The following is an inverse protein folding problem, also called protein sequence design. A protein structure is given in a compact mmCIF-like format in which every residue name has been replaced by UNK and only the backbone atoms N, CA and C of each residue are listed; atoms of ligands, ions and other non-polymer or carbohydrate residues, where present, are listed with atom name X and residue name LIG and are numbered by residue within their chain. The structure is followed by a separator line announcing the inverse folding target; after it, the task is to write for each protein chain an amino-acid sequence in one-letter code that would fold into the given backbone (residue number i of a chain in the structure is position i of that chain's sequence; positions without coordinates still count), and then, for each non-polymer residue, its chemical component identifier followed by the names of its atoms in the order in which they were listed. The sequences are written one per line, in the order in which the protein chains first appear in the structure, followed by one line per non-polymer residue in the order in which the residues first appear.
data_IF_660984461016
#
_entry.id   IF_660984461016
#
_cell.length_a   1.000
_cell.length_b   1.000
_cell.length_c   1.000
_cell.angle_alpha   90.00
_cell.angle_beta   90.00
_cell.angle_gamma   90.00
#
_symmetry.space_group_name_H-M   'P 1'
#
loop_
_entity.id
_entity.type
_entity.pdbx_description
1 polymer ?
#
# COMPACT_ATOMS: atom_id res chain seq x y z
N UNK A 1 21.36 2.88 -0.95
CA UNK A 1 20.05 4.26 -0.14
C UNK A 1 18.55 4.19 -0.89
N UNK A 2 17.40 4.21 -0.02
CA UNK A 2 16.69 3.68 -0.85
C UNK A 2 15.82 5.78 -2.07
N UNK A 3 16.93 6.25 -1.61
CA UNK A 3 16.86 7.60 -2.14
C UNK A 3 17.54 7.88 -3.36
N UNK A 4 18.07 6.82 -4.06
CA UNK A 4 19.09 7.09 -4.76
C UNK A 4 18.28 8.02 -6.13
N UNK A 5 18.76 9.14 -6.52
CA UNK A 5 18.41 9.92 -7.02
C UNK A 5 18.57 9.46 -8.69
N UNK A 6 19.18 8.90 -9.04
CA UNK A 6 19.74 8.01 -10.27
C UNK A 6 19.27 6.87 -10.74
N UNK A 7 18.10 6.43 -9.94
CA UNK A 7 17.37 5.26 -10.20
C UNK A 7 15.97 5.63 -11.09
N UNK A 8 15.72 4.47 -11.78
CA UNK A 8 14.34 5.10 -12.12
C UNK A 8 13.01 5.12 -11.36
N UNK A 9 11.98 5.60 -11.29
CA UNK A 9 10.94 6.35 -10.66
C UNK A 9 10.49 4.40 -10.28
N UNK A 10 10.46 3.97 -10.82
CA UNK A 10 9.72 2.33 -10.57
C UNK A 10 10.51 1.48 -9.45
N UNK A 11 11.53 1.59 -9.59
CA UNK A 11 12.55 1.16 -8.50
C UNK A 11 13.16 1.57 -7.08
N UNK A 12 12.71 2.95 -7.23
CA UNK A 12 12.70 3.81 -6.48
C UNK A 12 11.48 3.63 -5.27
N UNK A 13 10.43 3.63 -5.73
CA UNK A 13 8.61 3.47 -5.36
C UNK A 13 8.84 2.06 -5.23
N UNK A 14 9.31 1.07 -5.54
CA UNK A 14 9.63 0.07 -4.91
C UNK A 14 10.42 -0.37 -4.11
N UNK A 15 11.18 0.19 -4.10
CA UNK A 15 12.06 -0.04 -2.70
C UNK A 15 12.03 0.72 -1.41
N UNK A 16 10.78 1.75 -1.44
CA UNK A 16 10.39 2.64 -0.84
C UNK A 16 9.26 1.82 -0.13
N UNK A 17 8.52 1.05 -0.89
CA UNK A 17 7.12 0.24 -0.50
C UNK A 17 7.53 -0.88 0.73
N UNK A 18 8.53 -1.54 0.04
CA UNK A 18 9.35 -2.40 0.63
C UNK A 18 10.01 -1.94 1.92
N UNK A 19 10.48 -0.97 2.34
CA UNK A 19 11.31 -0.33 3.13
C UNK A 19 10.41 0.11 4.30
N UNK A 20 8.79 0.65 3.77
CA UNK A 20 8.09 1.35 4.74
C UNK A 20 7.36 0.23 5.10
N UNK A 21 6.65 -1.05 4.54
CA UNK A 21 6.33 -2.43 4.89
C UNK A 21 7.21 -3.00 6.01
N UNK A 22 8.33 -3.39 5.63
CA UNK A 22 9.80 -3.97 6.58
C UNK A 22 9.48 -2.87 8.01
N UNK A 23 9.33 -1.80 7.96
CA UNK A 23 9.71 -1.08 9.16
C UNK A 23 8.48 -1.26 9.76
N UNK A 24 7.27 -0.93 9.06
CA UNK A 24 5.99 -1.54 10.12
C UNK A 24 6.18 -2.31 11.10
N UNK A 25 6.56 -3.49 10.11
CA UNK A 25 6.61 -4.90 11.22
C UNK A 25 7.68 -5.10 11.95
N UNK A 26 8.24 -4.07 12.70
CA UNK A 26 9.45 -4.05 13.11
C UNK A 26 9.88 -3.43 13.76
N UNK A 27 9.96 -3.67 15.68
CA UNK A 27 9.50 -2.52 16.80
C UNK A 27 10.94 -2.27 16.96
N UNK A 28 11.87 -2.46 16.93
CA UNK A 28 13.33 -2.30 16.98
C UNK A 28 13.64 -0.65 15.94
N UNK A 29 12.94 -1.31 14.96
CA UNK A 29 13.57 -0.38 13.48
C UNK A 29 12.54 0.91 13.46
N UNK A 30 11.66 0.42 14.09
CA UNK A 30 10.25 2.13 14.69
C UNK A 30 11.33 2.76 15.83
N UNK A 31 11.39 2.23 16.83
CA UNK A 31 12.36 3.01 17.58
C UNK A 31 13.68 3.71 17.36
N UNK A 32 14.29 3.23 16.07
CA UNK A 32 15.01 3.91 15.63
C UNK A 32 14.51 5.22 14.47
N UNK A 33 13.30 5.49 13.98
CA UNK A 33 12.74 6.22 13.38
C UNK A 33 13.62 7.51 13.64
N UNK A 34 13.50 8.19 14.47
CA UNK A 34 13.75 10.11 14.99
C UNK A 34 15.51 9.85 14.53
N UNK A 35 16.23 8.93 15.12
CA UNK A 35 17.51 9.13 14.69
C UNK A 35 17.94 9.01 12.90
N UNK A 36 17.20 7.85 12.13
CA UNK A 36 17.51 7.57 11.15
C UNK A 36 16.89 9.19 10.65
N UNK A 37 15.45 9.67 10.93
CA UNK A 37 15.43 10.71 9.87
C UNK A 37 16.24 11.96 10.25
N UNK A 38 17.07 12.05 11.26
CA UNK A 38 17.87 13.07 11.75
C UNK A 38 19.59 12.65 10.83
N UNK A 39 19.23 11.54 10.56
CA UNK A 39 20.88 11.44 10.00
C UNK A 39 20.54 10.86 8.19
N UNK A 40 19.09 10.80 7.76
CA UNK A 40 19.35 10.48 6.31
C UNK A 40 19.44 11.98 5.66
N UNK A 41 19.67 12.09 4.74
CA UNK A 41 20.71 12.26 3.69
C UNK A 41 19.74 12.20 2.00
N UNK A 42 19.09 13.03 1.73
CA UNK A 42 18.21 12.82 0.35
C UNK A 42 18.13 13.87 -0.47
N UNK A 43 18.56 14.18 -1.71
CA UNK A 43 18.17 15.31 -2.43
C UNK A 43 16.74 15.62 -3.40
N UNK A 44 15.85 14.80 -2.61
CA UNK A 44 14.10 14.18 -3.30
C UNK A 44 13.60 15.73 -3.83
N UNK A 45 12.83 15.92 -4.62
CA UNK A 45 11.69 17.33 -4.35
C UNK A 45 11.10 16.92 -2.96
N UNK A 46 10.39 17.80 -2.36
CA UNK A 46 9.58 17.78 -1.26
C UNK A 46 8.40 17.15 -1.89
N UNK A 47 8.16 17.58 -2.73
CA UNK A 47 6.81 16.48 -3.18
C UNK A 47 6.80 14.92 -3.86
N UNK A 48 8.01 14.40 -3.97
CA UNK A 48 8.65 13.77 -4.41
C UNK A 48 7.74 12.08 -3.67
N UNK A 49 6.89 11.47 -4.17
CA UNK A 49 6.16 10.47 -3.80
C UNK A 49 7.33 9.20 -3.25
N UNK A 50 8.64 9.02 -3.74
CA UNK A 50 9.70 7.98 -3.78
C UNK A 50 10.46 8.14 -2.22
N UNK A 51 10.22 9.14 -1.67
CA UNK A 51 10.90 9.38 -0.58
C UNK A 51 11.10 8.83 0.94
N UNK A 52 11.81 8.20 1.32
CA UNK A 52 12.30 7.54 2.31
C UNK A 52 11.76 8.57 3.58
N UNK A 53 12.06 9.81 3.73
CA UNK A 53 11.57 10.79 4.48
C UNK A 53 10.01 10.95 4.84
N UNK A 54 9.18 11.03 3.62
CA UNK A 54 8.30 11.13 4.30
C UNK A 54 7.30 9.56 4.87
N UNK A 55 8.10 8.74 4.33
CA UNK A 55 7.88 7.50 5.54
C UNK A 55 7.92 7.87 6.84
N UNK A 56 9.56 8.08 7.41
CA UNK A 56 9.54 8.61 8.80
C UNK A 56 9.04 9.88 8.96
N UNK A 57 8.64 10.82 8.28
CA UNK A 57 7.90 11.95 9.11
C UNK A 57 6.20 11.63 9.54
N UNK A 58 5.72 10.80 8.28
CA UNK A 58 4.57 10.70 8.84
C UNK A 58 4.27 9.37 9.81
N UNK A 59 5.13 8.41 9.94
CA UNK A 59 5.63 7.34 11.42
C UNK A 59 5.61 8.85 12.70
N UNK A 60 6.93 9.74 12.71
CA UNK A 60 6.65 10.12 14.00
C UNK A 60 5.16 11.63 14.19
N UNK A 61 4.41 11.77 12.89
CA UNK A 61 4.27 13.29 13.07
C UNK A 61 2.57 13.02 13.15
N UNK A 62 1.85 11.98 12.67
CA UNK A 62 1.14 11.49 11.91
C UNK A 62 -0.15 10.86 13.46
N UNK A 63 -0.54 11.69 13.68
CA UNK A 63 -1.51 11.60 15.41
C UNK A 63 -2.61 10.25 15.59
N UNK A 64 -3.44 10.50 14.50
CA UNK A 64 -4.82 8.94 13.81
C UNK A 64 -4.52 8.85 12.27
N UNK A 65 -3.59 7.95 11.97
CA UNK A 65 -3.72 7.41 10.46
C UNK A 65 -4.70 6.98 9.69
N UNK A 66 -6.01 6.91 10.64
CA UNK A 66 -7.32 6.53 10.23
C UNK A 66 -8.42 8.12 10.07
N UNK A 67 -7.57 9.65 10.32
CA UNK A 67 -8.11 10.70 10.15
C UNK A 67 -6.91 11.66 9.37
N UNK A 68 -6.02 11.35 9.89
CA UNK A 68 -5.17 12.23 9.23
C UNK A 68 -4.74 12.20 7.48
N UNK A 69 -4.74 13.18 6.87
CA UNK A 69 -4.19 13.21 5.64
C UNK A 69 -2.33 13.01 5.60
N UNK A 70 -1.33 11.99 5.01
CA UNK A 70 -0.33 12.10 5.26
C UNK A 70 0.37 11.75 3.36
N UNK A 71 1.51 11.84 3.45
CA UNK A 71 2.64 11.88 2.22
C UNK A 71 2.46 10.46 1.25
N UNK A 72 1.75 9.11 1.38
CA UNK A 72 1.24 8.39 0.46
C UNK A 72 -0.29 8.73 0.04
N UNK A 73 -0.17 7.71 -0.89
CA UNK A 73 -1.90 7.22 -1.68
C UNK A 73 -2.49 5.87 -1.09
N UNK A 74 -3.54 5.59 -0.52
CA UNK A 74 -4.03 5.01 -0.55
C UNK A 74 -5.37 4.72 -1.56
N UNK A 75 -5.33 3.20 -1.39
CA UNK A 75 -6.68 2.64 -1.90
C UNK A 75 -7.81 1.48 -1.42
N UNK A 76 -8.84 1.40 -1.15
CA UNK A 76 -9.22 0.94 -0.89
C UNK A 76 -10.27 -0.53 -1.94
N UNK A 77 -9.37 -1.65 -1.77
CA UNK A 77 -10.05 -2.59 -2.97
C UNK A 77 -10.66 -4.05 -1.76
N UNK A 78 -11.62 -4.46 -2.80
CA UNK A 78 -12.63 -5.49 -2.37
C UNK A 78 -11.82 -6.89 -1.95
N UNK A 79 -11.94 -7.49 -1.04
CA UNK A 79 -11.42 -8.50 -0.42
C UNK A 79 -12.40 -10.02 -2.05
N UNK A 80 -11.80 -10.98 -1.82
CA UNK A 80 -10.42 -11.54 -2.11
C UNK A 80 -9.23 -10.33 -2.49
N UNK A 81 -9.13 -9.58 -3.71
CA UNK A 81 -8.91 -9.22 -4.16
C UNK A 81 -7.44 -7.96 -3.83
N UNK A 82 -8.22 -6.94 -2.49
CA UNK A 82 -6.68 -6.59 -1.78
C UNK A 82 -5.84 -7.42 -1.45
N UNK A 83 -6.05 -8.42 -0.99
CA UNK A 83 -4.89 -9.37 -0.34
C UNK A 83 -4.12 -9.87 -1.54
N UNK A 84 -4.60 -10.57 -2.76
CA UNK A 84 -3.84 -10.97 -3.89
C UNK A 84 -3.07 -10.24 -4.69
N UNK A 85 -3.33 -8.63 -4.28
CA UNK A 85 -2.78 -7.25 -5.15
C UNK A 85 -1.28 -7.57 -4.38
N UNK A 86 -1.66 -7.91 -2.76
CA UNK A 86 -0.18 -7.89 -2.13
C UNK A 86 0.93 -9.12 -2.13
N UNK A 87 0.20 -10.51 -3.45
CA UNK A 87 0.84 -11.38 -3.53
C UNK A 87 1.36 -11.35 -5.07
N UNK A 88 3.21 -11.63 -4.63
CA UNK A 88 3.91 -11.64 -6.16
C UNK A 88 2.94 -11.82 -7.46
N UNK A 89 2.85 -11.67 -8.43
CA UNK A 89 2.42 -12.52 -9.74
C UNK A 89 3.36 -13.70 -10.03
N UNK A 90 4.57 -13.83 -9.74
CA UNK A 90 5.41 -14.96 -10.00
C UNK A 90 5.00 -16.08 -9.21
N UNK A 91 4.18 -15.95 -8.29
CA UNK A 91 3.68 -16.80 -7.19
C UNK A 91 1.97 -17.11 -7.33
N UNK A 92 1.78 -16.49 -8.29
CA UNK A 92 -0.09 -16.32 -8.27
C UNK A 92 -0.93 -15.66 -8.14
N UNK A 93 0.09 -14.37 -7.40
CA UNK A 93 -0.93 -13.31 -6.90
C UNK A 93 -1.77 -12.03 -8.15
N UNK A 94 -2.61 -11.66 -7.75
CA UNK A 94 -3.27 -9.89 -8.70
C UNK A 94 -2.07 -9.44 -9.12
N UNK A 95 -2.19 -8.85 -10.33
CA UNK A 95 -1.41 -7.48 -10.70
C UNK A 95 -2.03 -5.96 -11.14
N UNK A 96 -3.36 -6.58 -11.38
CA UNK A 96 -4.66 -5.52 -12.46
C UNK A 96 -5.67 -5.13 -11.17
N UNK A 97 -6.04 -4.02 -10.89
CA UNK A 97 -6.93 -3.66 -10.04
C UNK A 97 -8.48 -2.76 -11.31
N UNK A 98 -9.33 -3.43 -11.24
CA UNK A 98 -10.25 -3.49 -12.01
C UNK A 98 -11.56 -1.69 -11.82
N UNK A 99 -11.09 -0.81 -12.58
CA UNK A 99 -12.38 0.46 -12.06
C UNK A 99 -12.92 0.90 -12.77
N UNK A 100 -13.82 2.05 -12.77
CA UNK A 100 -14.72 2.56 -13.27
C UNK A 100 -14.13 4.07 -13.83
N UNK A 101 -13.08 4.33 -12.68
CA UNK A 101 -12.21 5.54 -12.76
C UNK A 101 -10.80 5.42 -13.09
N UNK A 102 -10.47 6.96 -13.45
CA UNK A 102 -8.77 6.41 -14.08
C UNK A 102 -8.15 7.68 -12.70
N UNK A 103 -6.70 7.30 -12.66
CA UNK A 103 -5.94 8.85 -12.50
C UNK A 103 -4.80 8.19 -13.52
N UNK A 104 -3.88 9.77 -13.29
CA UNK A 104 -3.31 9.94 -13.71
C UNK A 104 -1.79 9.98 -12.96
N UNK A 105 -1.90 9.50 -11.49
CA UNK A 105 -1.13 9.31 -10.43
C UNK A 105 -0.39 7.82 -10.74
N UNK A 106 1.05 7.74 -10.58
CA UNK A 106 1.81 6.58 -10.47
C UNK A 106 2.65 6.98 -10.02
N UNK A 107 2.97 5.46 -8.40
CA UNK A 107 3.74 5.65 -7.47
C UNK A 107 2.98 4.70 -6.19
N UNK A 108 3.34 4.61 -5.25
CA UNK A 108 3.45 4.10 -4.03
C UNK A 108 1.48 4.19 -3.78
N UNK A 109 0.82 3.18 -3.40
CA UNK A 109 -0.03 2.96 -2.77
C UNK A 109 -0.12 1.97 -1.99
N UNK A 110 -0.84 2.66 -0.80
CA UNK A 110 -1.35 1.50 0.49
C UNK A 110 -2.66 0.94 0.01
N UNK A 111 -2.63 -0.05 0.27
CA UNK A 111 -4.01 -1.11 0.09
C UNK A 111 -4.73 -1.49 1.02
N UNK A 112 -5.63 -1.23 1.11
CA UNK A 112 -6.93 -1.51 2.51
C UNK A 112 -7.82 -2.14 2.07
N UNK A 113 -7.81 -3.74 2.32
CA UNK A 113 -8.88 -4.63 2.65
C UNK A 113 -10.12 -4.09 3.20
N UNK A 114 -11.20 -4.02 2.04
CA UNK A 114 -12.64 -3.65 2.06
C UNK A 114 -13.31 -4.54 3.13
N UNK A 115 -14.47 -4.19 3.26
CA UNK A 115 -15.30 -4.84 4.20
C UNK A 115 -16.70 -5.69 3.07
N UNK A 116 -16.29 -5.32 1.76
CA UNK A 116 -17.00 -6.28 1.29
C UNK A 116 -16.45 -7.67 0.70
N UNK A 117 -16.44 -8.69 0.19
CA UNK A 117 -16.53 -9.75 -0.28
C UNK A 117 -16.85 -9.90 -1.72
N UNK A 118 -16.36 -9.87 -2.71
CA UNK A 118 -16.43 -10.23 -4.33
C UNK A 118 -16.58 -11.75 -4.35
N UNK A 119 -17.83 -12.58 -4.53
CA UNK A 119 -17.72 -13.43 -4.59
C UNK A 119 -17.46 -14.40 -6.00
N UNK A 120 -17.99 -13.30 -7.06
CA UNK A 120 -17.41 -13.53 -8.50
C UNK A 120 -15.56 -14.11 -8.46
N UNK A 121 -15.04 -13.25 -7.34
CA UNK A 121 -13.18 -12.74 -7.27
C UNK A 121 -12.78 -14.89 -6.61
N UNK A 122 -13.69 -14.88 -5.86
CA UNK A 122 -13.69 -16.41 -5.35
C UNK A 122 -13.67 -17.51 -6.24
N UNK A 123 -14.99 -17.52 -6.98
CA UNK A 123 -14.89 -18.76 -8.41
C UNK A 123 -13.66 -18.45 -9.29
N UNK A 124 -13.48 -16.77 -9.65
CA UNK A 124 -12.43 -17.14 -10.77
C UNK A 124 -11.13 -17.55 -9.73
N UNK A 125 -10.95 -17.18 -8.20
CA UNK A 125 -9.71 -17.66 -8.35
C UNK A 125 -9.79 -18.89 -8.27
N UNK A 126 -10.53 -19.79 -7.50
CA UNK A 126 -11.18 -21.57 -7.71
C UNK A 126 -10.62 -21.91 -9.31
N UNK A 127 -11.22 -21.21 -10.21
CA UNK A 127 -11.32 -21.93 -12.08
C UNK A 127 -9.35 -21.53 -11.94
N UNK A 128 -8.83 -20.58 -11.75
CA UNK A 128 -7.56 -20.21 -12.10
C UNK A 128 -6.41 -21.25 -11.22
N UNK A 129 -7.12 -22.31 -10.19
CA UNK A 129 -6.21 -23.23 -9.42
C UNK A 129 -6.09 -22.19 -7.90
N UNK A 130 -5.82 -21.11 -7.82
CA UNK A 130 -5.16 -20.68 -6.60
C UNK A 130 -6.30 -21.32 -5.28
N UNK A 131 -4.99 -21.10 -3.99
CA UNK A 131 -5.13 -22.23 -3.20
C UNK A 131 -5.38 -20.95 -2.40
N UNK A 132 -6.15 -21.28 -0.85
CA UNK A 132 -6.65 -20.45 0.42
C UNK A 132 -6.98 -19.42 0.20
N UNK A 133 -8.45 -19.15 -0.73
CA UNK A 133 -9.14 -18.02 -1.34
C UNK A 133 -10.12 -17.36 0.25
N UNK A 134 -9.99 -18.48 1.29
CA UNK A 134 -10.61 -18.37 2.45
C UNK A 134 -10.00 -17.06 3.13
N UNK A 135 -8.35 -17.81 3.29
CA UNK A 135 -7.07 -16.49 3.78
C UNK A 135 -7.74 -15.31 3.68
N UNK A 136 -7.68 -15.22 1.80
CA UNK A 136 -7.26 -14.12 1.44
C UNK A 136 -8.55 -13.35 1.23
N UNK A 137 -10.06 -13.89 1.80
CA UNK A 137 -10.86 -13.32 2.31
C UNK A 137 -10.86 -12.84 3.67
N UNK A 138 -10.52 -13.63 4.83
CA UNK A 138 -10.44 -12.85 6.02
C UNK A 138 -9.35 -11.63 6.25
N UNK A 139 -8.86 -11.38 4.75
CA UNK A 139 -8.15 -10.09 4.63
C UNK A 139 -8.04 -8.77 4.91
N UNK A 140 -9.18 -8.31 6.22
CA UNK A 140 -9.39 -7.12 6.16
C UNK A 140 -8.48 -5.98 6.73
N UNK A 141 -8.92 -4.53 6.65
CA UNK A 141 -7.84 -3.76 6.98
C UNK A 141 -6.70 -3.12 6.16
N UNK A 142 -5.51 -2.75 6.47
CA UNK A 142 -4.45 -2.17 5.84
C UNK A 142 -3.85 -3.25 5.97
N UNK A 143 -3.01 -3.80 4.86
CA UNK A 143 -2.52 -4.95 4.49
C UNK A 143 -0.92 -4.65 3.65
N UNK A 144 -0.67 -3.10 3.43
CA UNK A 144 0.40 -3.41 2.78
C UNK A 144 0.82 -2.08 1.94
N UNK A 145 1.42 -2.66 0.70
CA UNK A 145 1.95 -1.63 -0.15
C UNK A 145 2.52 -1.92 -1.49
N UNK A 146 1.35 -1.10 -2.64
CA UNK A 146 1.83 -1.52 -3.99
C UNK A 146 2.51 -0.55 -4.83
N UNK A 147 3.32 -0.43 -6.28
CA UNK A 147 3.23 0.45 -6.79
C UNK A 147 2.40 0.64 -8.31
N UNK A 148 1.74 1.27 -8.36
CA UNK A 148 0.57 1.94 -9.37
C UNK A 148 1.55 2.50 -10.58
N UNK A 149 2.13 1.52 -11.65
CA UNK A 149 2.94 1.80 -12.70
C UNK A 149 2.11 2.16 -14.10
N UNK A 150 0.96 1.94 -14.35
CA UNK A 150 0.09 1.95 -15.18
C UNK A 150 -1.90 2.36 -14.78
N UNK A 151 -2.14 3.14 -15.92
CA UNK A 151 -3.67 3.17 -15.35
C UNK A 151 -4.25 2.54 -17.62
N UNK A 152 -4.61 2.60 -17.78
CA UNK A 152 -5.44 2.35 -19.00
C UNK A 152 -6.42 2.02 -19.17
N UNK A 153 -7.30 2.45 -20.22
CA UNK A 153 -8.61 1.44 -20.84
C UNK A 153 -8.74 0.09 -20.94
N UNK A 154 -9.83 -0.62 -20.39
CA UNK A 154 -9.68 -1.96 -20.45
C UNK A 154 -10.05 -2.06 -22.20
N UNK A 155 -9.00 -3.03 -22.93
CA UNK A 155 -9.16 -2.83 -24.58
C UNK A 155 -8.78 -4.57 -24.77
N UNK A 156 -9.46 -5.52 -23.77
CA UNK A 156 -9.33 -6.88 -24.23
C UNK A 156 -7.96 -7.14 -23.58
N UNK A 157 -7.23 -6.31 -22.89
CA UNK A 157 -6.03 -6.17 -21.98
C UNK A 157 -5.70 -7.59 -20.90
N UNK A 158 -5.00 -7.65 -20.09
CA UNK A 158 -4.59 -7.88 -18.59
C UNK A 158 -5.09 -9.12 -18.26
N UNK A 159 -5.12 -10.16 -19.25
CA UNK A 159 -5.65 -11.19 -18.72
C UNK A 159 -4.72 -11.60 -17.91
N UNK A 160 -5.16 -12.81 -17.13
CA UNK A 160 -6.38 -12.99 -16.52
C UNK A 160 -7.07 -12.32 -16.19
N UNK A 161 -6.29 -11.12 -15.22
CA UNK A 161 -7.25 -10.28 -14.50
C UNK A 161 -8.17 -9.12 -14.76
N UNK A 162 -7.32 -8.51 -15.90
CA UNK A 162 -8.63 -7.56 -16.40
C UNK A 162 -9.82 -7.79 -16.67
N UNK A 163 -11.15 -6.72 -17.04
CA UNK A 163 -12.18 -7.14 -17.41
C UNK A 163 -12.71 -6.11 -18.56
N UNK A 164 -13.26 -6.45 -19.07
CA UNK A 164 -14.08 -5.50 -20.25
C UNK A 164 -15.41 -4.84 -20.03
N UNK A 165 -15.71 -4.03 -20.15
CA UNK A 165 -17.02 -3.61 -19.91
C UNK A 165 -18.17 -4.25 -19.95
N UNK A 166 -18.81 -4.41 -19.17
CA UNK A 166 -20.06 -5.28 -19.50
C UNK A 166 -21.13 -4.84 -20.32
N UNK A 167 -21.35 -3.38 -20.29
CA UNK A 167 -22.65 -2.49 -21.18
C UNK A 167 -21.45 -1.40 -21.82
N UNK A 168 -21.27 -1.60 -23.59
CA UNK A 168 -21.34 -0.80 -24.43
C UNK A 168 -21.39 0.71 -23.34
N UNK A 169 -20.30 1.72 -23.94
CA UNK A 169 -20.11 3.13 -23.10
C UNK A 169 -19.71 3.31 -21.72
N UNK A 170 -19.68 2.14 -20.92
CA UNK A 170 -19.23 2.05 -19.65
C UNK A 170 -17.77 2.57 -19.42
N UNK A 171 -17.22 3.68 -19.06
CA UNK A 171 -16.02 3.41 -18.87
C UNK A 171 -15.38 2.21 -17.75
N UNK A 172 -14.32 1.96 -18.10
CA UNK A 172 -13.46 1.03 -17.58
C UNK A 172 -12.09 1.13 -17.75
N UNK A 173 -11.21 1.12 -16.54
CA UNK A 173 -9.88 1.05 -16.71
C UNK A 173 -9.29 -0.16 -15.92
N UNK A 174 -8.12 -0.40 -16.15
CA UNK A 174 -7.04 -1.50 -15.60
C UNK A 174 -6.26 -0.49 -14.95
N UNK A 175 -6.19 -0.94 -13.32
CA UNK A 175 -5.15 -0.20 -12.70
C UNK A 175 -3.88 -1.24 -12.56
N UNK A 176 -2.87 -1.13 -12.99
CA UNK A 176 -1.41 -1.94 -13.41
C UNK A 176 -0.56 -1.62 -11.92
N UNK A 177 -0.42 -2.64 -11.15
CA UNK A 177 0.51 -3.06 -10.11
C UNK A 177 1.53 -3.90 -9.66
N UNK A 178 2.64 -3.30 -9.62
CA UNK A 178 4.13 -4.10 -9.28
C UNK A 178 4.43 -3.65 -7.92
N UNK A 179 5.62 -4.82 -7.41
CA UNK A 179 6.49 -4.53 -6.37
C UNK A 179 5.29 -4.45 -4.99
N UNK A 180 4.70 -5.58 -4.96
CA UNK A 180 4.12 -5.69 -4.30
C UNK A 180 4.65 -5.98 -2.15
N UNK A 181 4.39 -5.47 -1.59
CA UNK A 181 4.62 -5.49 -0.05
C UNK A 181 3.96 -5.63 0.81
N UNK A 182 4.09 -6.84 1.87
CA UNK A 182 2.75 -7.24 2.58
C UNK A 182 2.94 -7.56 3.90
N UNK A 183 2.00 -7.05 4.88
CA UNK A 183 2.63 -6.92 5.71
C UNK A 183 2.69 -8.43 6.45
N UNK A 184 3.50 -8.78 7.54
CA UNK A 184 3.77 -10.08 8.10
C UNK A 184 2.24 -9.94 9.76
N UNK A 185 1.78 -9.27 9.79
CA UNK A 185 0.86 -9.01 10.83
C UNK A 185 -0.33 -7.73 10.15
N UNK A 186 -0.91 -8.06 10.93
CA UNK A 186 -2.37 -6.85 10.41
C UNK A 186 -2.23 -5.36 11.23
N UNK A 187 -2.15 -4.62 11.22
CA UNK A 187 -1.91 -3.55 12.20
C UNK A 187 -2.98 -2.70 12.94
N UNK A 188 -3.81 -3.56 12.80
CA UNK A 188 -5.63 -2.64 13.22
C UNK A 188 -6.72 -3.88 13.00
N UNK A 189 -7.33 -4.18 14.02
CA UNK A 189 -8.34 -5.22 13.62
C UNK A 189 -9.89 -4.78 13.90
N UNK A 190 -10.34 -3.06 14.45
CA UNK A 190 -10.89 -2.69 14.71
C UNK A 190 -11.37 -1.96 14.18
N UNK A 191 -13.02 -1.66 13.13
CA UNK A 191 -13.39 -0.21 12.87
C UNK A 191 -12.82 0.68 11.99
N UNK A 192 -11.96 0.51 11.55
CA UNK A 192 -11.20 0.98 10.40
C UNK A 192 -11.72 0.94 9.04
N UNK A 193 -13.28 2.26 8.33
CA UNK A 193 -13.83 2.08 7.49
C UNK A 193 -13.00 2.23 6.18
N UNK A 194 -13.04 1.73 5.39
CA UNK A 194 -12.65 1.38 4.30
C UNK A 194 -13.22 3.14 3.53
N UNK A 195 -12.41 3.41 2.52
CA UNK A 195 -12.64 4.48 1.61
C UNK A 195 -12.84 5.13 0.15
N UNK A 196 -13.79 5.43 -0.28
CA UNK A 196 -13.33 5.75 -2.25
C UNK A 196 -12.68 6.34 -2.12
N UNK A 197 -12.16 5.81 -3.93
CA UNK A 197 -11.37 6.63 -4.73
C UNK A 197 -9.78 6.21 -4.11
N UNK A 198 -8.69 6.76 -4.79
CA UNK A 198 -7.71 6.61 -4.52
C UNK A 198 -7.49 8.60 -3.81
N UNK A 199 -7.00 8.14 -2.50
CA UNK A 199 -6.79 9.24 -1.74
C UNK A 199 -5.55 9.75 -0.99
N UNK A 200 -5.12 10.79 -0.24
CA UNK A 200 -4.00 10.58 0.74
C UNK A 200 -4.23 10.16 1.52
N UNK A 201 -3.22 9.64 2.50
CA UNK A 201 -3.21 8.33 3.20
C UNK A 201 -1.81 8.98 4.22
N UNK A 202 -1.69 8.48 5.40
CA UNK A 202 -0.28 7.99 5.87
C UNK A 202 0.32 6.98 5.71
N UNK A 203 1.55 6.89 6.01
CA UNK A 203 2.62 5.81 6.22
C UNK A 203 2.05 5.63 7.51
N UNK A 204 1.65 5.70 8.17
CA UNK A 204 1.36 5.22 9.53
C UNK A 204 0.22 4.76 9.76
N UNK A 205 -0.45 4.46 8.96
CA UNK A 205 -1.61 3.69 9.05
C UNK A 205 -0.90 1.87 8.30
N UNK A 206 0.20 1.65 8.02
CA UNK A 206 0.88 0.57 8.03
C UNK A 206 1.05 -0.25 9.51
N UNK A 207 1.61 0.98 10.58
CA UNK A 207 2.30 0.94 11.70
C UNK A 207 1.02 0.68 13.02
N UNK A 208 1.11 -0.65 14.25
CA UNK A 208 -0.07 -1.18 14.56
C UNK A 208 -0.27 0.80 15.76
N UNK A 209 -1.00 1.01 16.63
CA UNK A 209 -1.49 2.22 17.41
C UNK A 209 -0.08 1.94 19.07
N UNK A 210 0.15 0.72 19.27
CA UNK A 210 1.23 0.25 20.21
C UNK A 210 2.46 0.79 19.75
N UNK A 211 2.70 0.35 18.50
CA UNK A 211 4.31 0.09 17.77
C UNK A 211 4.25 2.00 18.07
N UNK A 212 3.68 3.11 16.90
CA UNK A 212 3.32 3.87 16.66
C UNK A 212 3.66 5.07 17.74
N UNK A 213 3.01 4.39 18.97
CA UNK A 213 3.38 5.47 20.42
C UNK A 213 4.91 4.77 20.98
N UNK A 214 4.79 4.03 21.04
CA UNK A 214 6.85 3.15 21.26
C UNK A 214 7.46 4.50 20.30
N UNK A 215 7.45 4.03 19.42
CA UNK A 215 8.26 4.81 18.32
C UNK A 215 8.54 6.36 18.63
N UNK A 216 7.18 7.51 19.03
CA UNK A 216 7.33 8.21 19.51
C UNK A 216 7.60 8.67 20.56
N UNK A 217 7.97 7.82 22.00
CA UNK A 217 8.56 7.85 22.96
C UNK A 217 9.80 7.50 23.21
N UNK A 218 10.12 6.76 22.58
CA UNK A 218 11.86 6.69 23.00
C UNK A 218 12.71 7.87 22.30
N UNK A 219 12.22 8.22 21.19
CA UNK A 219 13.06 9.44 20.60
C UNK A 219 12.99 10.82 21.90
N UNK A 220 11.90 10.89 22.97
CA UNK A 220 12.34 12.16 23.85
C UNK A 220 13.23 12.02 25.25
N UNK A 221 13.34 10.56 25.17
CA UNK A 221 14.64 10.15 26.46
C UNK A 221 15.89 10.20 26.01
N UNK A 222 16.00 10.95 24.78
CA UNK A 222 17.35 11.01 24.50
C UNK A 222 17.82 12.55 24.28
N UNK A 223 16.85 13.76 25.08
CA UNK A 223 17.31 15.24 25.34
C UNK A 223 17.49 15.43 26.19
N UNK A 224 17.62 14.38 27.41
CA UNK A 224 18.37 15.04 28.90
C UNK A 224 19.64 14.49 28.68
N UNK A 225 20.49 14.73 28.74
CA UNK A 225 21.76 14.99 29.49
C UNK A 225 22.50 16.13 29.27
#
# INVERSE_FOLDING_TARGET
MPCAAEAPDAHRWAGLVEYAVRLAGRLDDLAQVRHVLGTVECDCAPDASGCVRHVLHDILHTSDPCSDTGLAMGLTVRRPWASLLLVSSQIGGKNVENRTDSTDYRGPVLIYGGTRIDQAGIELGQRLGMREMSFHCDQQGWLGASVLVDVHRAQGCCAPWGTTPFNPGQPKYHWVFESPARLAARPWHDNAKGFDRLRPVSWSALVSRKAARHARLQGDTGASR
#
